data_IF_067776114266
#
_entry.id   IF_067776114266
#
_cell.length_a   1.000
_cell.length_b   1.000
_cell.length_c   1.000
_cell.angle_alpha   90.00
_cell.angle_beta   90.00
_cell.angle_gamma   90.00
#
_symmetry.space_group_name_H-M   'P 1'
#
loop_
_entity.id
_entity.type
_entity.pdbx_description
1 polymer ?
#
# COMPACT_ATOMS: atom_id res chain seq x y z
N UNK A 1 12.04 -1.78 13.92
CA UNK A 1 12.97 -2.40 13.01
C UNK A 1 12.41 -1.46 11.49
N UNK A 2 13.46 -0.97 10.65
CA UNK A 2 13.49 -0.26 10.00
C UNK A 2 12.44 -1.10 9.05
N UNK A 3 11.15 -0.18 8.30
CA UNK A 3 9.82 -1.01 7.29
C UNK A 3 10.50 -1.33 6.40
N UNK A 4 11.95 -1.07 6.06
CA UNK A 4 12.24 -1.10 3.80
C UNK A 4 12.85 -2.27 3.82
N UNK A 5 13.25 -3.54 5.11
CA UNK A 5 13.81 -4.72 4.86
C UNK A 5 12.26 -5.73 4.18
N UNK A 6 11.40 -5.83 4.43
CA UNK A 6 10.47 -6.62 4.31
C UNK A 6 9.42 -5.74 3.27
N UNK A 7 9.38 -6.33 1.67
CA UNK A 7 8.05 -5.67 0.71
C UNK A 7 7.00 -6.17 0.88
N UNK A 8 6.54 -6.88 1.92
CA UNK A 8 5.17 -6.98 2.88
C UNK A 8 4.80 -5.66 3.18
N UNK A 9 6.09 -5.47 4.39
CA UNK A 9 6.08 -4.33 5.08
C UNK A 9 5.60 -2.59 4.70
N UNK A 10 7.13 -2.47 3.68
CA UNK A 10 6.43 -1.65 2.44
C UNK A 10 5.49 -1.07 1.96
N UNK A 11 4.80 -2.99 1.03
CA UNK A 11 3.17 -2.23 0.85
C UNK A 11 1.94 -1.72 1.49
N UNK A 12 1.96 -2.37 2.91
CA UNK A 12 0.97 -2.21 3.68
C UNK A 12 1.19 -0.98 4.02
N UNK A 13 2.69 0.16 4.30
CA UNK A 13 3.04 1.49 4.50
C UNK A 13 2.41 2.64 3.42
N UNK A 14 2.76 1.99 2.31
CA UNK A 14 2.00 2.61 1.28
C UNK A 14 0.59 2.60 1.20
N UNK A 15 -0.24 1.83 1.59
CA UNK A 15 -1.63 1.28 1.15
C UNK A 15 -2.13 2.21 2.50
N UNK A 16 -1.48 2.38 3.56
CA UNK A 16 -1.98 2.93 4.93
C UNK A 16 -1.38 4.70 4.32
N UNK A 17 -0.77 4.77 3.78
CA UNK A 17 -0.48 6.30 3.58
C UNK A 17 -1.05 7.32 2.64
N UNK A 18 -1.60 6.32 1.59
CA UNK A 18 -2.67 6.41 0.67
C UNK A 18 -4.18 6.60 1.21
N UNK A 19 -4.46 5.36 2.27
CA UNK A 19 -5.78 5.15 3.05
C UNK A 19 -6.07 6.88 3.81
N UNK A 20 -5.03 6.70 4.88
CA UNK A 20 -5.18 8.25 5.30
C UNK A 20 -5.14 9.62 4.57
N UNK A 21 -4.04 9.82 3.60
CA UNK A 21 -4.44 11.15 2.81
C UNK A 21 -5.74 11.06 2.05
N UNK A 22 -6.55 9.42 1.43
CA UNK A 22 -7.34 9.61 0.55
C UNK A 22 -8.54 10.02 1.68
N UNK A 23 -8.59 10.50 3.13
CA UNK A 23 -9.49 10.79 3.60
C UNK A 23 -10.63 9.34 3.50
N UNK A 24 -10.03 7.64 3.57
CA UNK A 24 -10.36 6.59 2.95
C UNK A 24 -11.20 6.39 1.62
N UNK A 25 -11.30 7.35 0.95
CA UNK A 25 -12.06 7.86 0.04
C UNK A 25 -11.10 7.34 -1.38
N UNK A 26 -12.25 6.17 -2.20
CA UNK A 26 -11.60 5.49 -3.16
C UNK A 26 -11.71 6.63 -4.65
N UNK A 27 -10.53 6.72 -5.25
CA UNK A 27 -10.73 7.67 -6.60
C UNK A 27 -9.99 8.60 -6.33
N UNK A 28 -9.67 9.20 -4.83
CA UNK A 28 -9.46 10.27 -4.64
C UNK A 28 -7.89 10.54 -4.65
N UNK A 29 -7.07 11.38 -6.13
CA UNK A 29 -5.61 11.16 -6.10
C UNK A 29 -5.02 11.95 -5.42
N UNK A 30 -3.90 11.53 -4.28
CA UNK A 30 -2.57 11.99 -3.79
C UNK A 30 -1.63 12.31 -3.86
N UNK A 31 -1.01 12.88 -3.82
CA UNK A 31 0.38 13.65 -4.44
C UNK A 31 1.53 13.17 -3.05
N UNK A 32 2.52 12.36 -3.29
CA UNK A 32 3.40 12.17 -2.47
C UNK A 32 4.95 12.09 -2.87
N UNK A 33 6.03 12.22 -2.09
CA UNK A 33 7.25 11.91 -1.81
C UNK A 33 7.79 10.19 -1.54
N UNK A 34 8.63 9.18 -2.00
CA UNK A 34 8.77 7.90 -1.52
C UNK A 34 9.32 8.18 -0.05
N UNK A 35 10.31 9.38 0.68
CA UNK A 35 10.63 9.47 1.42
C UNK A 35 9.44 9.70 2.78
N UNK A 36 7.89 9.78 1.81
CA UNK A 36 7.09 9.74 3.15
C UNK A 36 6.82 8.54 3.59
N UNK A 37 7.27 7.48 3.22
CA UNK A 37 6.63 6.34 3.08
C UNK A 37 7.98 5.68 3.46
N UNK A 38 7.80 6.08 5.27
CA UNK A 38 9.13 5.50 6.44
C UNK A 38 10.43 5.94 5.66
N UNK A 39 10.88 7.00 4.79
CA UNK A 39 11.87 7.32 3.91
C UNK A 39 12.58 6.12 3.26
N UNK A 40 11.59 5.80 2.51
CA UNK A 40 11.68 4.79 1.27
C UNK A 40 12.45 5.20 0.14
N UNK A 41 13.25 4.28 -0.87
CA UNK A 41 13.95 4.80 -2.08
C UNK A 41 13.01 5.08 -2.70
N UNK A 42 13.23 5.68 -4.18
CA UNK A 42 12.44 6.10 -5.09
C UNK A 42 11.99 4.79 -5.67
N UNK A 43 12.97 4.24 -5.83
CA UNK A 43 13.09 2.61 -6.93
C UNK A 43 12.45 1.93 -6.00
N UNK A 44 12.32 1.67 -5.10
CA UNK A 44 11.71 0.67 -4.36
C UNK A 44 10.29 0.90 -3.92
N UNK A 45 9.91 1.91 -3.69
CA UNK A 45 9.08 2.81 -3.69
C UNK A 45 7.77 2.94 -4.84
N UNK A 46 8.92 2.68 -6.02
CA UNK A 46 8.12 2.86 -7.88
C UNK A 46 7.62 1.72 -7.75
N UNK A 47 8.83 0.73 -7.45
CA UNK A 47 8.36 -1.07 -7.88
C UNK A 47 7.77 -1.78 -6.55
N UNK A 48 7.35 -1.60 -5.53
CA UNK A 48 6.27 -1.31 -4.70
C UNK A 48 4.58 -1.26 -5.28
N UNK A 49 4.76 0.06 -5.66
CA UNK A 49 3.58 0.56 -5.85
C UNK A 49 2.93 -0.03 -7.33
N UNK A 50 3.92 -0.56 -8.10
CA UNK A 50 3.76 -1.24 -9.90
C UNK A 50 2.86 -2.52 -9.33
N UNK A 51 3.78 -3.11 -8.23
CA UNK A 51 3.20 -4.71 -7.93
C UNK A 51 1.52 -4.43 -7.28
N UNK A 52 1.58 -3.14 -6.61
CA UNK A 52 -0.13 -2.78 -6.31
C UNK A 52 -0.97 -2.54 -7.20
N UNK A 53 -0.33 -1.65 -8.43
CA UNK A 53 -1.00 -1.66 -9.26
C UNK A 53 -1.68 -2.84 -10.06
N UNK A 54 -0.60 -3.61 -10.36
CA UNK A 54 -1.09 -4.86 -10.90
C UNK A 54 -1.84 -5.92 -10.04
N UNK A 55 -2.52 -5.73 -9.17
CA UNK A 55 -2.89 -6.09 -8.23
C UNK A 55 -4.10 -5.51 -8.07
N UNK A 56 -4.73 -4.12 -8.83
CA UNK A 56 -5.92 -3.52 -8.52
C UNK A 56 -6.20 -2.82 -7.34
N UNK A 57 -4.99 -2.74 -6.44
CA UNK A 57 -5.45 -2.18 -5.43
C UNK A 57 -4.84 -1.08 -5.35
N UNK A 58 -4.21 -0.37 -6.15
CA UNK A 58 -4.26 1.22 -6.47
C UNK A 58 -4.08 1.68 -8.38
N UNK A 59 -4.55 2.79 -8.69
CA UNK A 59 -3.82 3.74 -9.59
C UNK A 59 -2.70 4.68 -9.33
N UNK A 60 -1.47 4.52 -10.17
CA UNK A 60 -0.40 5.78 -10.38
C UNK A 60 0.31 5.90 -10.80
N UNK A 61 0.70 6.92 -11.56
CA UNK A 61 1.67 7.96 -11.88
C UNK A 61 2.46 8.42 -10.86
N UNK A 62 3.92 8.78 -12.05
CA UNK A 62 5.00 9.52 -11.81
C UNK A 62 5.12 10.08 -12.31
N UNK A 63 6.10 11.39 -11.43
CA UNK A 63 6.65 12.52 -12.31
C UNK A 63 7.86 12.25 -11.97
N UNK A 64 8.74 11.79 -13.66
CA UNK A 64 10.43 11.56 -13.15
C UNK A 64 11.08 12.26 -12.97
N UNK A 65 10.83 13.48 -13.62
CA UNK A 65 11.57 14.69 -13.33
C UNK A 65 11.75 15.56 -11.65
N UNK A 66 10.28 15.74 -10.98
CA UNK A 66 9.84 15.80 -9.95
C UNK A 66 10.19 14.80 -9.09
N UNK A 67 10.35 13.44 -9.26
CA UNK A 67 10.37 12.15 -8.10
C UNK A 67 8.76 11.93 -7.73
N UNK A 68 8.01 13.03 -7.96
CA UNK A 68 7.05 12.63 -7.11
C UNK A 68 5.62 12.03 -7.47
N UNK A 69 4.79 11.15 -6.48
CA UNK A 69 4.00 10.47 -7.02
C UNK A 69 2.67 10.84 -6.93
N UNK A 70 1.59 10.35 -8.08
CA UNK A 70 0.04 10.94 -8.02
C UNK A 70 -0.31 9.38 -7.57
N UNK A 71 -1.31 8.82 -6.70
CA UNK A 71 -1.77 7.74 -6.60
C UNK A 71 -3.24 8.03 -5.81
N UNK A 72 -4.14 7.52 -6.38
CA UNK A 72 -5.32 6.93 -5.91
C UNK A 72 -5.82 5.38 -5.66
N UNK A 73 -6.69 5.25 -4.29
CA UNK A 73 -6.72 3.18 -3.73
C UNK A 73 -8.25 3.42 -4.75
N UNK A 74 -8.25 2.22 -5.10
CA UNK A 74 -9.17 1.20 -5.89
C UNK A 74 -10.20 1.49 -4.62
N UNK A 75 -11.69 0.63 -5.36
CA UNK A 75 -12.32 0.48 -4.12
C UNK A 75 -11.63 -1.04 -3.89
N UNK A 76 -11.32 -1.44 -4.35
CA UNK A 76 -10.89 -2.75 -3.90
C UNK A 76 -9.57 -2.64 -2.53
N UNK A 77 -9.15 -1.34 -3.04
CA UNK A 77 -7.55 -0.97 -2.09
C UNK A 77 -8.17 -0.80 -0.59
N UNK A 78 -9.21 0.17 -1.01
CA UNK A 78 -10.11 0.59 0.21
C UNK A 78 -10.86 -0.71 1.26
N UNK A 79 -11.50 -1.65 0.18
CA UNK A 79 -11.80 -3.07 0.75
C UNK A 79 -11.09 -3.42 1.67
N UNK A 80 -9.49 -4.09 1.27
CA UNK A 80 -8.44 -3.94 1.46
C UNK A 80 -8.30 -4.28 2.60
N UNK A 81 -7.84 -2.61 2.62
CA UNK A 81 -7.59 -1.45 3.79
C UNK A 81 -8.44 -1.47 4.93
N UNK A 82 -9.60 -1.79 5.08
CA UNK A 82 -10.84 -2.18 5.78
C UNK A 82 -10.81 -3.36 6.69
N UNK A 83 -10.51 -4.57 5.89
CA UNK A 83 -10.37 -5.69 5.99
C UNK A 83 -8.93 -5.88 7.11
N UNK A 84 -8.15 -5.24 6.26
CA UNK A 84 -6.65 -5.35 7.08
C UNK A 84 -6.48 -4.67 8.40
N UNK A 85 -7.12 -3.55 8.31
CA UNK A 85 -7.84 -3.04 9.78
C UNK A 85 -8.22 -3.13 10.70
N UNK A 86 -9.33 -4.53 10.14
CA UNK A 86 -10.15 -5.29 11.13
C UNK A 86 -9.35 -6.50 11.76
N UNK A 87 -8.60 -6.79 10.70
CA UNK A 87 -7.47 -8.18 11.30
C UNK A 87 -6.50 -7.56 12.33
N UNK A 88 -5.84 -6.50 12.01
CA UNK A 88 -5.36 -5.89 13.20
C UNK A 88 -5.81 -5.24 14.66
N UNK A 89 -7.04 -5.93 15.04
CA UNK A 89 -7.57 -6.01 16.39
C UNK A 89 -8.17 -7.41 16.65
N UNK A 90 -7.01 -8.35 15.89
CA UNK A 90 -7.00 -9.39 16.88
C UNK A 90 -5.33 -9.43 16.62
N UNK A 91 -5.10 -10.40 17.68
CA UNK A 91 -3.64 -10.88 18.19
C UNK A 91 -2.45 -10.88 17.36
N UNK A 92 -1.54 -11.19 17.74
CA UNK A 92 -0.72 -11.17 16.62
C UNK A 92 -0.20 -11.83 16.49
N UNK A 93 -0.02 -13.04 16.32
CA UNK A 93 -0.05 -14.29 16.10
C UNK A 93 -1.27 -14.83 14.95
N UNK A 94 -2.19 -14.22 15.26
CA UNK A 94 -3.68 -14.89 13.98
C UNK A 94 -3.25 -14.29 12.70
N UNK A 95 -2.76 -12.45 13.13
CA UNK A 95 -2.40 -11.75 12.13
C UNK A 95 -1.82 -11.98 10.64
N UNK A 96 -0.85 -12.89 10.97
CA UNK A 96 0.61 -13.46 10.07
C UNK A 96 -0.17 -14.43 9.16
N UNK A 97 -0.85 -15.36 9.96
CA UNK A 97 -1.32 -16.57 9.44
C UNK A 97 -2.28 -15.98 7.90
N UNK A 98 -3.33 -15.14 8.36
CA UNK A 98 -4.91 -14.50 7.92
C UNK A 98 -4.23 -13.26 6.60
N UNK A 99 -3.06 -12.91 7.18
CA UNK A 99 -2.29 -11.74 5.44
C UNK A 99 -1.80 -13.12 4.97
N UNK A 100 -0.99 -13.94 4.82
CA UNK A 100 -0.81 -14.97 4.16
C UNK A 100 -1.82 -15.44 3.62
N UNK A 101 -3.22 -15.96 3.70
CA UNK A 101 -3.99 -16.47 3.22
C UNK A 101 -4.78 -15.84 2.12
N UNK A 102 -4.85 -14.30 2.54
CA UNK A 102 -5.30 -13.15 1.81
C UNK A 102 -4.75 -13.12 0.66
N UNK A 103 -3.47 -12.63 0.86
CA UNK A 103 -2.20 -12.92 -0.39
C UNK A 103 -2.39 -14.02 -1.43
N UNK A 104 -2.50 -15.35 -0.93
CA UNK A 104 -2.51 -16.45 -1.39
C UNK A 104 -3.66 -16.44 -2.26
N UNK A 105 -4.91 -15.55 -1.70
CA UNK A 105 -6.37 -16.08 -2.78
C UNK A 105 -5.94 -14.92 -4.32
N UNK A 106 -5.37 -14.15 -3.98
CA UNK A 106 -5.44 -12.54 -5.28
C UNK A 106 -4.35 -13.45 -5.96
N UNK A 107 -3.76 -14.84 -5.99
CA UNK A 107 -3.08 -15.34 -7.16
C UNK A 107 -3.88 -16.48 -7.93
N UNK A 108 -4.86 -16.28 -8.07
CA UNK A 108 -5.75 -16.82 -8.85
C UNK A 108 -6.50 -15.89 -10.30
#
# INVERSE_FOLDING_TARGET
MPVLENPVSTRLEILRTLYTLSDKRPGKIVKFYAAQINGGYYSEINYQMRFLQERGLLEYSRNIISKQFSAALTESGIAFMEDAYQALKFDETEREARLEEIFARIKA
#
